data_IF_314608207404
#
_entry.id   IF_314608207404
#
_cell.length_a   1.000
_cell.length_b   1.000
_cell.length_c   1.000
_cell.angle_alpha   90.00
_cell.angle_beta   90.00
_cell.angle_gamma   90.00
#
_symmetry.space_group_name_H-M   'P 1'
#
loop_
_entity.id
_entity.type
_entity.pdbx_description
1 polymer ?
#
# COMPACT_ATOMS: atom_id res chain seq x y z
N UNK A 1 -5.18 -4.38 39.03
CA UNK A 1 -4.53 -5.82 38.21
C UNK A 1 -5.58 -5.67 37.30
N UNK A 2 -6.43 -4.78 36.99
CA UNK A 2 -7.03 -4.70 35.40
C UNK A 2 -6.20 -3.70 34.30
N UNK A 3 -5.06 -2.65 34.72
CA UNK A 3 -4.51 -1.80 33.80
C UNK A 3 -3.34 -2.85 32.99
N UNK A 4 -2.96 -3.85 33.92
CA UNK A 4 -1.97 -4.92 33.11
C UNK A 4 -2.49 -5.68 31.88
N UNK A 5 -3.66 -5.81 32.18
CA UNK A 5 -4.45 -6.85 31.20
C UNK A 5 -5.10 -6.08 30.42
N UNK A 6 -5.13 -4.37 29.89
CA UNK A 6 -5.25 -3.59 29.07
C UNK A 6 -4.13 -3.17 28.28
N UNK A 7 -2.81 -3.18 29.15
CA UNK A 7 -1.65 -2.85 28.34
C UNK A 7 -1.07 -4.03 27.19
N UNK A 8 -1.41 -5.08 27.73
CA UNK A 8 -0.71 -6.60 27.43
C UNK A 8 -0.82 -6.52 26.02
N UNK A 9 -2.16 -6.54 25.73
CA UNK A 9 -2.22 -6.58 23.99
C UNK A 9 -2.33 -5.65 23.12
N UNK A 10 -2.07 -4.12 23.87
CA UNK A 10 -1.75 -2.55 22.89
C UNK A 10 0.00 -3.28 22.52
N UNK A 11 0.49 -3.47 23.37
CA UNK A 11 1.73 -3.76 23.54
C UNK A 11 2.72 -4.88 22.69
N UNK A 12 1.88 -6.01 22.77
CA UNK A 12 1.88 -6.82 21.52
C UNK A 12 1.89 -6.63 20.14
N UNK A 13 0.22 -5.85 20.33
CA UNK A 13 0.38 -5.89 19.11
C UNK A 13 1.02 -4.40 18.40
N UNK A 14 1.35 -3.34 18.75
CA UNK A 14 2.49 -2.67 18.36
C UNK A 14 3.79 -3.14 18.31
N UNK A 15 4.32 -4.08 18.92
CA UNK A 15 5.32 -4.97 18.51
C UNK A 15 5.46 -5.74 17.29
N UNK A 16 4.00 -6.40 17.73
CA UNK A 16 3.78 -7.03 16.01
C UNK A 16 4.15 -6.27 15.02
N UNK A 17 3.54 -5.27 14.97
CA UNK A 17 3.26 -4.28 13.70
C UNK A 17 4.78 -3.61 13.27
N UNK A 18 5.69 -3.41 14.68
CA UNK A 18 6.53 -3.09 14.31
C UNK A 18 7.82 -3.66 13.84
N UNK A 19 7.75 -5.30 14.20
CA UNK A 19 8.69 -6.28 13.49
C UNK A 19 8.08 -6.50 12.16
N UNK A 20 6.81 -6.24 11.79
CA UNK A 20 6.26 -6.60 10.49
C UNK A 20 6.94 -5.60 9.43
N UNK A 21 6.96 -4.30 9.77
CA UNK A 21 7.05 -3.03 9.00
C UNK A 21 9.11 -3.09 9.03
N UNK A 22 9.46 -3.39 9.92
CA UNK A 22 11.35 -3.72 10.12
C UNK A 22 11.37 -4.60 8.87
N UNK A 23 11.12 -5.97 9.09
CA UNK A 23 10.98 -7.16 8.01
C UNK A 23 10.78 -6.76 6.45
N UNK A 24 9.67 -5.92 6.64
CA UNK A 24 9.52 -5.13 4.94
C UNK A 24 10.53 -4.47 4.77
N UNK A 25 11.24 -3.94 5.64
CA UNK A 25 11.76 -2.50 5.37
C UNK A 25 13.12 -3.25 4.75
N UNK A 26 13.96 -4.23 5.74
CA UNK A 26 14.98 -4.95 5.29
C UNK A 26 14.77 -5.85 4.14
N UNK A 27 13.63 -6.36 3.76
CA UNK A 27 13.36 -6.72 2.42
C UNK A 27 13.33 -5.83 1.28
N UNK A 28 12.63 -4.97 1.14
CA UNK A 28 12.85 -3.76 0.42
C UNK A 28 14.75 -3.25 -0.12
N UNK A 29 15.03 -3.35 1.04
CA UNK A 29 16.42 -3.18 1.03
C UNK A 29 17.26 -3.94 0.61
N UNK A 30 17.10 -5.39 0.67
CA UNK A 30 17.42 -6.20 -0.21
C UNK A 30 17.20 -6.15 -1.91
N UNK A 31 15.79 -5.87 -2.20
CA UNK A 31 15.27 -5.80 -3.34
C UNK A 31 16.18 -4.75 -3.67
N UNK A 32 16.30 -3.44 -3.01
CA UNK A 32 16.51 -2.08 -3.75
C UNK A 32 18.63 -2.99 -4.62
N UNK A 33 18.93 -3.44 -3.35
CA UNK A 33 20.92 -3.86 -3.64
C UNK A 33 20.65 -4.86 -4.78
N UNK A 34 19.70 -5.84 -4.96
CA UNK A 34 19.70 -7.07 -5.78
C UNK A 34 18.77 -5.98 -7.20
N UNK A 35 18.37 -5.47 -6.88
CA UNK A 35 17.33 -5.01 -8.31
C UNK A 35 18.13 -3.07 -8.95
N UNK A 36 18.74 -2.61 -8.04
CA UNK A 36 19.39 -1.57 -8.64
C UNK A 36 20.01 -1.64 -10.31
N UNK A 37 20.79 -2.84 -10.49
CA UNK A 37 21.39 -2.94 -12.07
C UNK A 37 20.26 -2.99 -12.99
N UNK A 38 19.01 -3.74 -12.70
CA UNK A 38 18.20 -3.84 -13.52
C UNK A 38 16.98 -3.24 -13.39
N UNK A 39 16.62 -2.43 -12.66
CA UNK A 39 15.17 -1.41 -12.52
C UNK A 39 15.54 0.01 -13.13
N UNK A 40 16.96 0.81 -12.66
CA UNK A 40 17.64 1.88 -14.01
C UNK A 40 17.26 1.75 -15.05
N UNK A 41 16.99 0.57 -15.76
CA UNK A 41 16.86 0.63 -17.66
C UNK A 41 15.80 0.40 -18.58
N UNK A 42 14.59 0.01 -17.45
CA UNK A 42 13.16 -0.37 -17.79
C UNK A 42 12.14 0.17 -16.88
N UNK A 43 12.20 0.32 -15.65
CA UNK A 43 11.07 0.60 -14.70
C UNK A 43 11.16 2.37 -14.72
N UNK A 44 12.00 3.03 -14.45
CA UNK A 44 12.06 4.34 -14.04
C UNK A 44 12.05 5.13 -15.48
N UNK A 45 12.14 4.68 -16.72
CA UNK A 45 12.34 5.58 -17.89
C UNK A 45 11.09 6.34 -18.27
N UNK A 46 9.79 5.62 -17.40
CA UNK A 46 8.70 6.41 -18.04
C UNK A 46 7.84 6.42 -16.61
N UNK A 47 7.48 7.80 -16.77
CA UNK A 47 6.46 8.22 -15.70
C UNK A 47 5.47 7.33 -15.35
N UNK A 48 3.93 7.07 -16.62
CA UNK A 48 3.30 6.25 -16.71
C UNK A 48 3.24 4.93 -16.32
N UNK A 49 4.32 4.36 -16.34
CA UNK A 49 4.85 3.22 -15.55
C UNK A 49 4.70 3.41 -14.17
N UNK A 50 5.52 4.14 -13.29
CA UNK A 50 5.68 4.46 -12.03
C UNK A 50 4.03 5.01 -11.28
N UNK A 51 2.92 5.20 -11.76
CA UNK A 51 1.86 5.35 -11.43
C UNK A 51 0.89 4.30 -11.53
N UNK A 52 1.38 3.14 -12.38
CA UNK A 52 0.56 1.92 -12.60
C UNK A 52 1.12 0.94 -11.21
N UNK A 53 2.13 1.26 -11.57
CA UNK A 53 3.12 0.72 -10.51
C UNK A 53 2.16 0.79 -8.89
N UNK A 54 2.35 2.10 -8.57
CA UNK A 54 1.90 2.69 -7.34
C UNK A 54 0.56 2.08 -7.43
N UNK A 55 -0.01 2.40 -7.90
CA UNK A 55 -1.53 2.05 -8.15
C UNK A 55 -1.73 0.18 -7.96
N UNK A 56 -1.29 -0.29 -8.35
CA UNK A 56 -1.23 -1.79 -8.19
C UNK A 56 -0.47 -2.36 -6.81
N UNK A 57 0.11 -1.45 -6.69
CA UNK A 57 0.89 -1.74 -5.01
C UNK A 57 0.18 -0.72 -3.77
N UNK A 58 -0.94 -0.21 -4.30
CA UNK A 58 -1.63 0.72 -3.05
C UNK A 58 -3.22 0.03 -3.47
N UNK A 59 -3.27 -0.70 -4.28
CA UNK A 59 -4.71 -1.45 -4.29
C UNK A 59 -4.44 -2.99 -3.41
N UNK A 60 -3.44 -3.24 -3.23
CA UNK A 60 -3.31 -4.41 -1.99
C UNK A 60 -3.55 -4.17 -0.78
N UNK A 61 -4.47 -4.89 -0.35
CA UNK A 61 -4.97 -4.69 0.87
C UNK A 61 -4.36 -4.72 1.98
N UNK A 62 -4.17 -3.77 2.96
CA UNK A 62 -3.40 -4.03 3.79
C UNK A 62 -2.31 -2.74 3.44
N UNK A 63 -1.23 -2.49 4.79
CA UNK A 63 -0.47 -1.33 4.46
C UNK A 63 0.91 -2.13 4.07
N UNK A 64 1.61 -3.14 3.23
CA UNK A 64 2.32 -3.38 3.04
C UNK A 64 2.98 -3.00 1.66
N UNK A 65 1.53 -2.94 0.65
CA UNK A 65 2.03 -2.48 -0.54
C UNK A 65 2.44 -1.10 -0.38
N UNK A 66 1.77 -0.40 0.66
CA UNK A 66 1.90 1.38 0.65
C UNK A 66 3.89 1.43 1.12
N UNK A 67 3.93 0.65 2.14
CA UNK A 67 5.29 0.90 2.64
C UNK A 67 5.95 0.36 1.74
N UNK A 68 6.09 -0.51 1.18
CA UNK A 68 7.08 -1.02 -0.53
C UNK A 68 7.24 -0.05 -1.09
N UNK A 69 6.13 0.85 -1.78
CA UNK A 69 6.45 2.21 -2.72
C UNK A 69 6.81 3.54 -1.97
N UNK A 70 6.57 3.82 -0.58
CA UNK A 70 7.45 4.66 0.65
C UNK A 70 8.93 4.51 0.29
N UNK A 71 9.39 3.00 0.98
CA UNK A 71 10.59 2.39 0.98
C UNK A 71 11.58 2.74 -0.31
N UNK A 72 10.65 2.54 -1.51
CA UNK A 72 11.16 2.96 -3.10
C UNK A 72 11.31 4.16 -3.36
N UNK A 73 10.44 5.18 -2.76
CA UNK A 73 10.63 6.69 -3.17
C UNK A 73 11.57 7.25 -2.44
N UNK A 74 11.98 6.79 -0.71
CA UNK A 74 12.72 6.51 -0.39
C UNK A 74 14.18 6.99 -0.64
N UNK A 75 14.44 5.44 -1.23
CA UNK A 75 15.47 5.19 -2.08
C UNK A 75 16.07 6.18 -3.25
N UNK A 76 15.05 6.52 -3.35
CA UNK A 76 15.01 7.89 -4.78
C UNK A 76 14.66 6.88 -5.77
N UNK A 77 14.03 5.90 -6.06
CA UNK A 77 13.75 5.05 -7.26
C UNK A 77 12.30 5.45 -7.81
N UNK A 78 11.50 5.81 -7.10
CA UNK A 78 10.23 6.02 -7.84
C UNK A 78 10.09 7.38 -7.67
N UNK A 79 9.07 8.61 -9.03
CA UNK A 79 9.01 10.18 -8.34
C UNK A 79 7.95 10.57 -7.70
N UNK A 80 7.96 11.74 -7.11
CA UNK A 80 6.49 12.30 -5.90
C UNK A 80 5.53 11.95 -6.64
N UNK A 81 4.91 11.64 -7.97
CA UNK A 81 3.60 10.98 -8.93
C UNK A 81 3.57 9.95 -8.46
N UNK A 82 4.59 8.91 -8.27
CA UNK A 82 4.40 7.35 -8.09
C UNK A 82 3.80 7.08 -6.51
N UNK A 83 4.92 8.02 -5.80
CA UNK A 83 4.14 7.87 -4.39
C UNK A 83 2.71 8.08 -4.22
N UNK A 84 2.95 9.58 -4.32
CA UNK A 84 1.09 9.61 -4.52
C UNK A 84 0.11 8.94 -5.21
N UNK A 85 0.54 7.89 -6.45
CA UNK A 85 -1.04 7.26 -6.88
C UNK A 85 -0.71 6.10 -6.15
N UNK A 86 0.00 5.31 -5.30
CA UNK A 86 0.35 4.34 -4.49
C UNK A 86 -0.56 4.87 -2.63
N UNK A 87 -0.63 6.12 -2.52
CA UNK A 87 -1.26 6.89 -1.41
C UNK A 87 -2.83 7.00 -1.96
N UNK A 88 -3.24 7.54 -2.66
CA UNK A 88 -4.24 7.40 -3.28
C UNK A 88 -5.17 6.03 -3.51
N UNK A 89 -4.73 5.39 -3.76
CA UNK A 89 -5.41 4.45 -4.58
C UNK A 89 -5.50 2.97 -3.20
N UNK A 90 -4.89 3.42 -2.24
CA UNK A 90 -4.91 2.38 -0.95
C UNK A 90 -6.48 2.62 0.11
N UNK A 91 -6.33 1.23 0.29
CA UNK A 91 -7.76 1.44 1.69
C UNK A 91 -7.63 1.02 2.78
N UNK A 92 -6.00 0.81 3.14
CA UNK A 92 -5.74 0.24 4.20
C UNK A 92 -6.16 -1.01 4.53
N UNK A 93 -5.93 -1.22 6.02
CA UNK A 93 -6.42 -2.30 7.14
C UNK A 93 -8.33 -2.50 7.02
N UNK A 94 -8.75 -1.37 6.70
CA UNK A 94 -10.02 -1.00 6.73
C UNK A 94 -11.06 -2.14 5.90
N UNK A 95 -9.85 -2.52 4.80
CA UNK A 95 -10.20 -3.01 3.14
C UNK A 95 -10.71 -4.21 4.04
N UNK A 96 -10.10 -5.01 5.03
CA UNK A 96 -10.48 -6.47 5.39
C UNK A 96 -12.13 -6.41 5.97
N UNK A 97 -12.14 -5.27 6.74
CA UNK A 97 -13.43 -5.40 7.69
C UNK A 97 -14.23 -5.03 6.65
N UNK A 98 -14.33 -4.75 5.31
CA UNK A 98 -15.47 -4.77 4.24
C UNK A 98 -15.24 -5.72 3.51
N UNK A 99 -14.00 -6.66 3.27
CA UNK A 99 -14.14 -7.73 2.73
C UNK A 99 -15.08 -8.98 3.97
N UNK A 100 -15.02 -8.77 5.11
CA UNK A 100 -15.49 -9.39 6.04
C UNK A 100 -17.20 -9.24 6.23
N UNK A 101 -17.49 -7.76 6.02
CA UNK A 101 -18.33 -7.89 6.10
C UNK A 101 -19.91 -8.06 4.80
N UNK A 102 -18.86 -8.73 3.93
CA UNK A 102 -19.08 -8.95 2.42
C UNK A 102 -19.82 -10.51 2.90
N UNK A 103 -18.93 -11.42 3.03
CA UNK A 103 -19.34 -12.69 3.98
C UNK A 103 -21.04 -12.77 4.92
N UNK A 104 -21.63 -11.38 5.30
CA UNK A 104 -22.45 -11.56 6.31
C UNK A 104 -23.94 -11.48 4.94
N UNK A 105 -24.69 -12.57 4.83
CA UNK A 105 -26.11 -12.91 4.23
C UNK A 105 -27.20 -11.09 4.17
N UNK A 106 -26.84 -10.19 5.06
CA UNK A 106 -28.03 -8.81 4.89
C UNK A 106 -26.66 -7.95 4.98
N UNK A 107 -25.69 -7.94 4.49
CA UNK A 107 -24.83 -6.82 4.54
C UNK A 107 -25.74 -5.19 3.40
N UNK A 108 -25.33 -4.46 3.51
CA UNK A 108 -25.60 -3.63 2.73
C UNK A 108 -24.73 -3.43 1.30
N UNK A 109 -23.68 -3.89 1.62
CA UNK A 109 -22.26 -4.18 0.40
C UNK A 109 -22.49 -5.10 -0.16
N UNK A 110 -22.84 -4.96 -0.98
CA UNK A 110 -22.81 -5.98 -2.87
C UNK A 110 -21.23 -6.18 -3.50
N UNK A 111 -20.67 -7.36 -3.89
CA UNK A 111 -19.72 -7.49 -4.21
C UNK A 111 -19.56 -5.97 -5.55
N UNK A 112 -20.66 -5.26 -6.26
CA UNK A 112 -20.57 -4.98 -7.20
C UNK A 112 -20.51 -3.19 -6.80
N UNK A 113 -20.84 -2.91 -5.13
CA UNK A 113 -20.19 -1.63 -4.86
C UNK A 113 -18.58 -1.94 -4.35
N UNK A 114 -18.22 -3.02 -3.66
CA UNK A 114 -16.77 -3.22 -3.50
C UNK A 114 -16.05 -2.95 -4.82
N UNK A 115 -16.38 -4.00 -5.74
CA UNK A 115 -15.64 -3.73 -7.01
C UNK A 115 -15.25 -1.90 -7.70
N UNK A 116 -16.92 -0.84 -7.91
CA UNK A 116 -16.65 0.03 -8.35
C UNK A 116 -16.14 0.75 -7.16
N UNK A 117 -15.66 0.20 -5.64
CA UNK A 117 -14.74 1.50 -4.96
C UNK A 117 -13.55 0.97 -5.02
N UNK A 118 -12.44 -0.15 -5.24
CA UNK A 118 -11.53 -0.59 -5.44
C UNK A 118 -11.10 -0.15 -7.08
N UNK A 119 -11.86 -0.13 -7.67
CA UNK A 119 -11.49 0.18 -9.44
C UNK A 119 -11.67 1.63 -9.20
N UNK A 120 -12.45 2.61 -8.54
CA UNK A 120 -12.15 3.96 -8.87
C UNK A 120 -11.38 4.39 -8.27
N UNK A 121 -10.73 3.88 -7.05
CA UNK A 121 -9.65 4.73 -6.21
C UNK A 121 -8.45 4.09 -7.06
N UNK A 122 -8.19 2.85 -7.94
CA UNK A 122 -7.24 2.71 -8.94
C UNK A 122 -7.06 3.68 -10.39
N UNK A 123 -8.20 4.01 -10.87
CA UNK A 123 -8.31 5.09 -11.38
C UNK A 123 -8.03 6.20 -11.04
N UNK A 124 -8.37 6.70 -9.90
CA UNK A 124 -8.09 7.91 -9.16
C UNK A 124 -7.06 7.95 -8.92
N UNK A 125 -6.28 7.39 -8.32
CA UNK A 125 -4.88 6.94 -8.08
C UNK A 125 -3.71 6.95 -9.23
N UNK A 126 -3.94 6.28 -10.34
CA UNK A 126 -3.53 7.07 -11.41
C UNK A 126 -3.29 8.06 -11.87
N UNK A 127 -4.35 8.56 -12.23
CA UNK A 127 -5.01 10.44 -12.47
C UNK A 127 -4.36 11.27 -11.33
N UNK A 128 -4.28 10.76 -9.78
CA UNK A 128 -3.44 11.94 -8.69
C UNK A 128 -1.83 11.74 -8.80
N UNK A 129 -1.37 10.75 -9.24
CA UNK A 129 0.13 10.55 -9.58
C UNK A 129 0.36 11.19 -10.96
N UNK A 130 -0.58 11.42 -12.17
CA UNK A 130 -0.12 12.43 -13.08
C UNK A 130 -0.36 13.53 -12.66
N UNK A 131 -1.35 13.76 -11.61
CA UNK A 131 -1.11 14.98 -11.49
C UNK A 131 -0.62 15.95 -10.78
N UNK A 132 0.16 14.80 -9.82
CA UNK A 132 1.26 15.23 -8.61
C UNK A 132 2.32 15.92 -9.59
N UNK A 133 2.76 14.47 -10.72
CA UNK A 133 4.26 14.57 -11.39
C UNK A 133 4.12 15.68 -12.45
N UNK A 134 3.23 16.74 -12.66
CA UNK A 134 2.86 17.55 -13.80
C UNK A 134 3.68 19.09 -12.85
#
# INVERSE_FOLDING_TARGET
>A
MELVNWIKPIVLQTIVISIIVFVLLVIVEILYIRFTPTIENKLVKRRGTQYILGAILGSIPGCTGTFAMDALYMAGLVGFGGIVSAMVTTFGDEAFVIIGQMAMPNSAITIKNLAVLFISLFVLGILAGFLADK
#
